data_IF_941348267024
#
_entry.id   IF_941348267024
#
_cell.length_a   1.000
_cell.length_b   1.000
_cell.length_c   1.000
_cell.angle_alpha   90.00
_cell.angle_beta   90.00
_cell.angle_gamma   90.00
#
_symmetry.space_group_name_H-M   'P 1'
#
loop_
_entity.id
_entity.type
_entity.pdbx_description
1 polymer ?
#
# COMPACT_ATOMS: atom_id res chain seq x y z
N UNK A 1 9.98 14.51 -3.42
CA UNK A 1 8.43 14.98 -3.78
C UNK A 1 8.38 14.26 -5.38
N UNK A 2 6.98 14.06 -5.36
CA UNK A 2 6.48 13.69 -6.74
C UNK A 2 6.23 14.95 -7.70
N UNK A 3 6.61 14.38 -9.00
CA UNK A 3 6.39 15.65 -10.23
C UNK A 3 4.91 15.86 -10.13
N UNK A 4 4.77 16.93 -10.91
CA UNK A 4 3.80 17.42 -11.28
C UNK A 4 2.54 16.26 -12.52
N UNK A 5 3.41 16.04 -13.10
CA UNK A 5 2.54 14.40 -14.03
C UNK A 5 2.80 13.23 -13.15
N UNK A 6 3.15 12.88 -12.52
CA UNK A 6 2.83 11.92 -11.92
C UNK A 6 1.46 12.10 -10.83
N UNK A 7 1.36 13.48 -10.11
CA UNK A 7 0.18 13.86 -9.26
C UNK A 7 -1.08 13.46 -10.11
N UNK A 8 -1.20 13.87 -11.19
CA UNK A 8 -2.10 13.92 -12.14
C UNK A 8 -2.41 12.42 -12.73
N UNK A 9 -1.50 11.87 -13.51
CA UNK A 9 -1.56 10.42 -13.52
C UNK A 9 -2.40 9.69 -12.32
N UNK A 10 -1.63 9.84 -11.28
CA UNK A 10 -2.42 9.19 -9.73
C UNK A 10 -3.55 9.94 -9.46
N UNK A 11 -3.68 10.69 -9.82
CA UNK A 11 -5.29 11.47 -9.57
C UNK A 11 -6.26 10.95 -10.54
N UNK A 12 -6.08 10.66 -11.86
CA UNK A 12 -6.80 10.40 -12.98
C UNK A 12 -7.16 9.03 -13.05
N UNK A 13 -6.49 8.05 -12.35
CA UNK A 13 -6.62 6.93 -12.18
C UNK A 13 -6.99 6.14 -11.18
N UNK A 14 -6.83 7.01 -10.21
CA UNK A 14 -7.93 6.91 -8.74
C UNK A 14 -9.95 6.53 -8.52
N UNK A 15 -10.52 6.83 -9.99
CA UNK A 15 -12.01 6.45 -10.20
C UNK A 15 -11.82 4.80 -10.58
N UNK A 16 -10.65 4.62 -11.43
CA UNK A 16 -10.06 2.74 -11.79
C UNK A 16 -9.94 2.43 -10.67
N UNK A 17 -9.27 2.58 -10.00
CA UNK A 17 -8.84 1.66 -8.59
C UNK A 17 -9.62 1.49 -7.86
N UNK A 18 -10.95 2.61 -7.72
CA UNK A 18 -12.30 2.81 -6.46
C UNK A 18 -13.28 1.28 -7.35
N UNK A 19 -13.41 1.32 -8.31
CA UNK A 19 -13.87 0.76 -9.37
C UNK A 19 -13.49 -1.18 -9.07
N UNK A 20 -12.36 -1.34 -9.30
CA UNK A 20 -11.36 -2.30 -8.80
C UNK A 20 -11.16 -2.72 -7.88
N UNK A 21 -10.81 -2.05 -6.90
CA UNK A 21 -10.41 -2.14 -5.57
C UNK A 21 -10.76 -3.18 -4.72
N UNK A 22 -11.61 -3.75 -4.85
CA UNK A 22 -12.28 -5.56 -4.65
C UNK A 22 -11.09 -6.33 -5.25
N UNK A 23 -10.91 -6.77 -6.48
CA UNK A 23 -10.63 -7.53 -7.19
C UNK A 23 -8.95 -7.16 -7.50
N UNK A 24 -8.70 -5.95 -7.52
CA UNK A 24 -7.10 -5.65 -7.21
C UNK A 24 -6.78 -6.08 -5.99
N UNK A 25 -7.45 -6.16 -4.92
CA UNK A 25 -6.87 -6.36 -3.78
C UNK A 25 -6.89 -7.90 -3.30
N UNK A 26 -7.59 -8.46 -3.57
CA UNK A 26 -7.96 -9.96 -3.78
C UNK A 26 -6.78 -10.69 -4.79
N UNK A 27 -6.38 -10.12 -5.36
CA UNK A 27 -5.27 -10.73 -6.72
C UNK A 27 -3.96 -10.50 -5.98
N UNK A 28 -3.97 -9.10 -5.45
CA UNK A 28 -2.38 -8.92 -4.52
C UNK A 28 -2.11 -9.53 -3.45
N UNK A 29 -3.44 -9.82 -2.53
CA UNK A 29 -3.33 -10.85 -1.40
C UNK A 29 -3.21 -12.07 -2.25
N UNK A 30 -3.21 -12.75 -3.07
CA UNK A 30 -2.96 -14.31 -3.31
C UNK A 30 -1.88 -14.05 -4.10
N UNK A 31 -1.65 -13.19 -5.16
CA UNK A 31 -0.11 -13.12 -5.66
C UNK A 31 1.01 -12.54 -4.59
N UNK A 32 0.37 -12.35 -3.73
CA UNK A 32 1.95 -11.65 -2.92
C UNK A 32 2.38 -13.46 -1.35
N UNK A 33 1.07 -13.71 -1.33
CA UNK A 33 1.02 -15.43 -0.42
C UNK A 33 1.77 -16.45 -1.47
N UNK A 34 1.25 -16.36 -2.95
CA UNK A 34 2.14 -17.31 -3.67
C UNK A 34 3.43 -17.25 -3.61
N UNK A 35 3.99 -15.63 -3.90
CA UNK A 35 5.45 -15.12 -4.39
C UNK A 35 6.18 -15.16 -3.03
N UNK A 36 5.35 -14.59 -2.10
CA UNK A 36 6.47 -14.76 -0.65
C UNK A 36 5.24 -15.48 0.40
N UNK A 37 5.60 -16.27 0.53
CA UNK A 37 4.61 -17.31 1.35
C UNK A 37 5.14 -16.97 2.81
N UNK A 38 7.00 -16.38 2.82
CA UNK A 38 7.01 -15.94 4.15
C UNK A 38 6.40 -15.26 4.95
N UNK A 39 5.99 -13.92 4.24
CA UNK A 39 5.26 -12.97 5.18
C UNK A 39 3.74 -13.25 5.53
N UNK A 40 3.28 -14.45 5.31
CA UNK A 40 2.00 -14.77 5.47
C UNK A 40 1.64 -14.78 7.02
N UNK A 41 3.26 -15.58 7.80
CA UNK A 41 2.87 -15.19 9.35
C UNK A 41 2.90 -14.39 10.37
N UNK A 42 3.14 -13.11 9.24
CA UNK A 42 2.73 -11.51 9.55
C UNK A 42 0.84 -10.71 9.62
N UNK A 43 0.51 -11.97 8.78
CA UNK A 43 -0.74 -11.31 8.77
C UNK A 43 -1.80 -12.31 9.56
N UNK A 44 -3.27 -11.51 9.88
CA UNK A 44 -4.20 -12.23 10.62
C UNK A 44 -5.28 -13.16 9.40
N UNK A 45 -4.71 -14.26 9.56
CA UNK A 45 -5.41 -14.89 8.25
C UNK A 45 -6.96 -15.00 8.88
N UNK A 46 -7.86 -14.88 9.91
CA UNK A 46 -8.96 -14.78 10.30
C UNK A 46 -9.51 -13.24 9.52
N UNK A 47 -8.99 -12.44 9.65
CA UNK A 47 -9.03 -11.58 9.19
C UNK A 47 -8.84 -11.27 7.63
N UNK A 48 -8.00 -12.07 6.86
CA UNK A 48 -7.69 -11.88 6.13
C UNK A 48 -9.31 -12.79 5.14
N UNK A 49 -10.04 -13.76 6.01
CA UNK A 49 -10.52 -15.25 4.96
C UNK A 49 -12.14 -13.88 5.41
N UNK A 50 -12.45 -13.22 6.08
CA UNK A 50 -13.12 -12.19 6.48
C UNK A 50 -13.29 -11.38 5.03
N UNK A 51 -11.95 -10.40 4.39
CA UNK A 51 -12.13 -9.28 3.65
C UNK A 51 -11.97 -8.07 4.13
N UNK A 52 -11.58 -7.89 5.40
CA UNK A 52 -11.51 -6.69 6.72
C UNK A 52 -9.91 -6.24 6.31
N UNK A 53 -9.28 -6.79 5.83
CA UNK A 53 -7.91 -6.56 5.98
C UNK A 53 -7.61 -6.05 4.35
N UNK A 54 -8.09 -7.00 3.19
CA UNK A 54 -7.85 -6.73 2.06
C UNK A 54 -8.86 -5.13 1.99
N UNK A 55 -9.74 -5.19 2.27
CA UNK A 55 -10.72 -3.72 2.31
C UNK A 55 -10.01 -2.19 2.90
N UNK A 56 -9.43 -2.76 4.45
CA UNK A 56 -8.64 -1.63 4.88
C UNK A 56 -7.20 -0.84 3.78
N UNK A 57 -6.95 -2.07 3.75
CA UNK A 57 -4.99 -1.88 2.39
C UNK A 57 -5.65 -1.20 1.44
N UNK A 58 -6.68 -1.80 0.67
CA UNK A 58 -7.49 -0.32 -0.69
C UNK A 58 -7.51 1.08 -0.04
N UNK A 59 -8.38 1.10 0.98
CA UNK A 59 -8.96 1.82 1.38
C UNK A 59 -7.50 3.41 1.65
N UNK A 60 -6.91 2.67 2.63
CA UNK A 60 -5.67 3.02 2.88
C UNK A 60 -4.55 3.91 1.49
N UNK A 61 -4.66 2.38 0.71
CA UNK A 61 -3.76 3.23 -0.45
C UNK A 61 -4.22 4.09 -1.59
N UNK A 62 -5.84 4.14 -1.57
CA UNK A 62 -6.59 5.09 -2.07
C UNK A 62 -6.86 6.32 -1.43
N UNK A 63 -6.85 6.21 -0.30
CA UNK A 63 -6.93 7.72 0.92
C UNK A 63 -5.14 8.54 0.57
N UNK A 64 -4.42 7.35 0.64
CA UNK A 64 -3.11 8.31 -0.04
C UNK A 64 -2.84 8.72 -1.34
N UNK A 65 -3.11 8.22 -2.12
CA UNK A 65 -3.48 7.93 -3.61
C UNK A 65 -4.16 9.60 -3.79
N UNK A 66 -5.35 10.00 -2.81
CA UNK A 66 -6.23 11.16 -2.93
C UNK A 66 -5.31 12.52 -2.87
N UNK A 67 -4.69 11.99 -1.35
CA UNK A 67 -3.98 13.09 -1.07
C UNK A 67 -2.30 13.24 -1.44
N UNK A 68 -1.97 12.65 -2.36
CA UNK A 68 -0.52 12.35 -2.29
C UNK A 68 0.18 13.69 -2.82
N UNK A 69 -0.27 14.64 -2.73
CA UNK A 69 0.02 16.64 -2.55
C UNK A 69 -0.04 16.90 -1.23
N UNK A 70 -0.73 15.99 -0.45
CA UNK A 70 -0.62 16.46 1.14
C UNK A 70 -0.64 15.36 2.16
N UNK A 71 0.27 14.73 1.80
CA UNK A 71 0.66 13.46 2.53
C UNK A 71 1.22 13.82 4.05
N UNK A 72 0.94 14.63 4.45
CA UNK A 72 0.83 15.87 5.65
C UNK A 72 -0.57 15.29 6.10
N UNK A 73 -1.33 15.43 5.79
CA UNK A 73 -2.64 14.90 6.37
C UNK A 73 -2.80 13.48 6.39
N UNK A 74 -1.71 12.94 6.40
CA UNK A 74 -2.22 11.32 6.44
C UNK A 74 -1.57 10.90 7.64
N UNK A 75 -0.69 11.92 8.52
CA UNK A 75 0.48 11.51 9.45
C UNK A 75 -0.50 10.71 10.76
N UNK A 76 -1.76 11.33 11.29
CA UNK A 76 -2.26 10.82 12.08
C UNK A 76 -2.83 9.13 12.39
N UNK A 77 -3.37 9.57 10.88
CA UNK A 77 -3.82 7.74 10.27
C UNK A 77 -2.60 6.74 10.34
N UNK A 78 -1.59 7.39 10.08
CA UNK A 78 -0.16 6.71 9.48
C UNK A 78 0.46 6.22 11.12
N UNK A 79 0.27 7.18 11.96
CA UNK A 79 0.59 6.90 13.03
C UNK A 79 -0.17 5.83 14.03
N UNK A 80 -1.64 5.71 13.91
CA UNK A 80 -2.36 4.46 14.20
C UNK A 80 -1.86 3.52 13.58
N UNK A 81 -1.87 3.02 12.42
CA UNK A 81 -1.37 2.16 11.84
C UNK A 81 0.01 1.78 11.76
N UNK A 82 0.62 2.54 12.16
CA UNK A 82 2.33 2.23 12.79
C UNK A 82 2.33 1.52 13.67
N UNK A 83 1.53 1.72 14.67
CA UNK A 83 1.28 0.92 15.90
C UNK A 83 1.20 -0.40 15.72
N UNK A 84 0.26 -0.37 14.99
CA UNK A 84 -0.36 -2.28 14.43
C UNK A 84 0.70 -2.85 13.74
N UNK A 85 1.47 -2.08 12.63
CA UNK A 85 2.46 -2.71 11.75
C UNK A 85 3.51 -3.53 12.97
N UNK A 86 3.65 -1.96 13.77
CA UNK A 86 4.99 -2.52 14.68
C UNK A 86 4.41 -3.80 16.00
N UNK A 87 3.55 -3.89 16.04
CA UNK A 87 2.70 -4.86 17.22
C UNK A 87 2.78 -6.27 16.03
N UNK A 88 2.97 -5.98 15.05
CA UNK A 88 2.93 -7.12 13.90
C UNK A 88 4.29 -7.52 13.73
N UNK A 89 5.20 -6.66 14.08
CA UNK A 89 6.81 -6.55 13.42
C UNK A 89 7.36 -6.67 12.32
N UNK A 90 6.27 -5.56 11.50
CA UNK A 90 6.39 -5.21 10.47
C UNK A 90 8.14 -4.47 10.30
N UNK A 91 8.81 -5.02 9.31
CA UNK A 91 9.99 -3.94 8.85
C UNK A 91 9.95 -3.30 7.61
N UNK A 92 11.00 -2.24 7.51
CA UNK A 92 11.30 -1.79 6.08
C UNK A 92 11.80 -2.51 4.96
N UNK A 93 12.23 -4.29 5.25
CA UNK A 93 12.17 -5.20 4.10
C UNK A 93 11.00 -5.98 3.84
N UNK A 94 9.87 -5.61 4.43
CA UNK A 94 8.15 -6.33 3.60
C UNK A 94 7.92 -4.98 2.45
N UNK A 95 8.15 -3.85 2.77
CA UNK A 95 7.25 -2.98 1.92
C UNK A 95 7.78 -3.14 0.36
N UNK A 96 9.05 -3.28 0.15
CA UNK A 96 9.37 -4.16 -1.39
C UNK A 96 8.24 -5.19 -2.09
N UNK A 97 8.29 -6.06 -0.85
CA UNK A 97 7.23 -7.03 -1.10
C UNK A 97 5.69 -6.23 -1.76
N UNK A 98 5.35 -5.67 -0.60
CA UNK A 98 3.86 -5.49 -0.82
C UNK A 98 3.18 -4.75 -2.10
N UNK A 99 5.00 -3.41 -2.58
CA UNK A 99 5.14 -2.90 -3.18
C UNK A 99 4.66 -3.19 -5.02
N UNK A 100 5.75 -4.44 -4.91
CA UNK A 100 5.76 -5.56 -5.94
C UNK A 100 4.92 -6.31 -6.05
N UNK A 101 3.93 -6.61 -5.42
CA UNK A 101 2.47 -7.59 -5.28
C UNK A 101 1.72 -6.30 -5.53
N UNK A 102 0.87 -5.67 -5.19
CA UNK A 102 0.10 -4.71 -5.27
C UNK A 102 0.39 -3.76 -6.88
N UNK A 103 1.43 -3.16 -7.21
CA UNK A 103 1.50 -2.69 -8.58
C UNK A 103 1.72 -4.11 -9.75
N UNK A 104 1.80 -5.12 -9.48
CA UNK A 104 1.69 -6.68 -9.96
C UNK A 104 -0.20 -7.20 -10.40
N UNK A 105 -0.91 -6.57 -9.15
CA UNK A 105 -2.04 -6.82 -8.98
C UNK A 105 -2.92 -6.02 -10.09
N UNK A 106 -2.73 -4.61 -9.86
CA UNK A 106 -2.71 -3.58 -10.36
C UNK A 106 -3.21 -3.70 -12.28
N UNK A 107 -1.71 -4.30 -12.41
CA UNK A 107 -1.32 -4.61 -13.72
C UNK A 107 -2.15 -5.60 -14.32
N UNK A 108 -2.37 -6.98 -13.59
CA UNK A 108 -3.36 -7.84 -13.93
C UNK A 108 -4.95 -7.83 -14.01
N UNK A 109 -5.27 -6.84 -13.00
CA UNK A 109 -6.93 -6.22 -13.33
C UNK A 109 -7.20 -5.39 -14.24
N UNK A 110 -6.42 -4.31 -14.34
CA UNK A 110 -6.74 -3.10 -15.34
C UNK A 110 -6.32 -3.42 -16.37
N UNK A 111 -4.84 -4.89 -17.05
CA UNK A 111 -4.58 -5.19 -18.23
C UNK A 111 -4.26 -3.83 -19.07
N UNK A 112 -4.69 -3.93 -20.23
CA UNK A 112 -4.02 -2.55 -21.05
C UNK A 112 -4.37 -1.20 -20.56
N UNK A 113 -5.29 -1.35 -19.99
CA UNK A 113 -5.23 -0.09 -19.22
C UNK A 113 -4.73 0.37 -17.94
N UNK A 114 -3.38 -0.50 -17.40
CA UNK A 114 -2.56 -0.18 -16.96
C UNK A 114 -0.94 -0.24 -17.61
N UNK A 115 -1.36 1.26 -18.45
CA UNK A 115 -0.03 1.63 -19.01
C UNK A 115 1.36 2.32 -18.20
N UNK A 116 2.24 1.66 -19.12
CA UNK A 116 3.80 1.64 -18.29
C UNK A 116 3.69 3.05 -16.90
N UNK A 117 3.28 4.43 -18.21
CA UNK A 117 3.42 5.19 -17.25
C UNK A 117 2.65 5.07 -16.04
N UNK A 118 1.43 4.77 -16.02
CA UNK A 118 0.43 4.76 -15.10
C UNK A 118 1.38 3.99 -13.79
N UNK A 119 1.78 2.63 -14.30
CA UNK A 119 2.53 2.00 -13.42
C UNK A 119 3.46 2.40 -12.62
N UNK A 120 4.71 3.23 -13.70
CA UNK A 120 5.42 3.96 -12.69
C UNK A 120 5.31 5.10 -12.11
N UNK A 121 4.23 5.76 -12.02
CA UNK A 121 3.44 6.43 -11.13
C UNK A 121 3.13 6.30 -10.10
N UNK A 122 2.35 4.68 -10.22
CA UNK A 122 2.28 4.21 -9.03
C UNK A 122 3.25 3.63 -8.42
N UNK A 123 4.17 3.30 -8.38
CA UNK A 123 5.35 2.35 -7.90
C UNK A 123 5.88 4.23 -6.94
N UNK A 124 6.43 5.22 -7.73
CA UNK A 124 6.53 6.49 -7.28
C UNK A 124 5.44 6.54 -5.88
N UNK A 125 4.64 7.14 -6.40
CA UNK A 125 3.58 7.16 -5.11
C UNK A 125 3.82 5.99 -4.20
N UNK A 126 3.56 4.86 -4.35
CA UNK A 126 4.00 3.72 -3.02
C UNK A 126 5.27 4.21 -3.10
N UNK A 127 6.53 4.64 -3.53
CA UNK A 127 7.96 4.52 -3.02
C UNK A 127 7.62 5.52 -1.62
N UNK A 128 6.87 6.53 -1.89
CA UNK A 128 6.87 8.40 -1.20
C UNK A 128 5.54 7.98 -0.28
N UNK A 129 4.65 6.84 -0.20
CA UNK A 129 4.02 6.38 1.14
C UNK A 129 4.48 5.77 1.80
N UNK A 130 5.11 4.48 1.54
CA UNK A 130 5.93 3.36 2.34
C UNK A 130 7.17 4.58 2.83
N UNK A 131 8.00 5.35 2.65
CA UNK A 131 8.53 5.98 3.23
C UNK A 131 7.87 6.84 4.48
N UNK A 132 6.97 7.06 4.46
CA UNK A 132 6.00 7.81 5.18
C UNK A 132 5.93 7.35 6.25
N UNK A 133 5.33 5.72 5.92
CA UNK A 133 5.22 4.72 7.39
C UNK A 133 6.62 4.38 8.22
N UNK A 134 7.61 4.06 6.90
CA UNK A 134 8.88 3.55 7.51
C UNK A 134 9.63 4.69 8.52
N UNK A 135 9.39 6.03 8.45
CA UNK A 135 9.74 6.98 8.92
C UNK A 135 9.04 6.85 10.29
N UNK A 136 8.23 6.87 10.46
CA UNK A 136 6.88 6.30 11.65
C UNK A 136 7.14 5.15 12.35
N UNK A 137 7.19 4.27 11.76
CA UNK A 137 7.51 2.85 12.71
C UNK A 137 9.05 2.96 13.10
N UNK A 138 9.82 3.48 12.23
CA UNK A 138 10.99 3.74 13.21
C UNK A 138 11.28 4.74 14.85
N UNK A 139 10.53 5.58 14.59
CA UNK A 139 10.53 6.41 15.67
C UNK A 139 9.54 5.26 16.85
N UNK A 140 8.33 4.71 16.19
CA UNK A 140 7.42 4.07 17.25
C UNK A 140 8.38 2.67 17.74
N UNK A 141 9.27 2.51 16.85
CA UNK A 141 10.14 1.21 17.23
C UNK A 141 11.28 1.54 18.19
N UNK A 142 12.15 2.44 18.60
CA UNK A 142 12.89 3.38 18.64
C UNK A 142 12.51 4.07 20.58
N UNK A 143 10.83 4.41 20.67
CA UNK A 143 10.37 4.59 21.35
C UNK A 143 10.09 3.40 22.70
N UNK A 144 9.88 1.95 22.15
CA UNK A 144 9.28 1.11 22.50
C UNK A 144 10.93 0.06 23.01
N UNK A 145 11.75 0.74 22.78
CA UNK A 145 12.92 -0.20 22.73
C UNK A 145 13.87 0.98 24.04
N UNK A 146 13.69 1.59 24.80
CA UNK A 146 13.81 2.55 26.10
C UNK A 146 12.83 1.88 27.20
#
# INVERSE_FOLDING_TARGET
>A
MLDQRTIEIIKSTVPALKEHGVEITKTFYKNMFENNPEVKPLFNMDRQASGEQPKALAMTVLAAAQNIDNLEALLPAVKTIGERHCDAQIKEEHYPIVGANLLGAIKEVLGDAATDDIIDAWEKAYRVIAKVFIDVEKEIYESRSK
#
